data_IF_435575248685
#
_entry.id   IF_435575248685
#
_cell.length_a   1.000
_cell.length_b   1.000
_cell.length_c   1.000
_cell.angle_alpha   90.00
_cell.angle_beta   90.00
_cell.angle_gamma   90.00
#
_symmetry.space_group_name_H-M   'P 1'
#
loop_
_entity.id
_entity.type
_entity.pdbx_description
1 polymer ?
#
# COMPACT_ATOMS: atom_id res chain seq x y z
N UNK A 1 -24.85 9.85 -19.23
CA UNK A 1 -25.79 8.35 -19.46
C UNK A 1 -25.34 7.53 -18.67
N UNK A 2 -26.36 6.35 -18.78
CA UNK A 2 -25.82 5.07 -17.76
C UNK A 2 -24.62 4.65 -18.93
N UNK A 3 -23.56 3.76 -18.24
CA UNK A 3 -22.14 3.37 -19.16
C UNK A 3 -22.78 2.25 -20.15
N UNK A 4 -23.86 1.67 -20.33
CA UNK A 4 -24.38 0.84 -20.89
C UNK A 4 -24.41 1.75 -22.99
N UNK A 5 -24.49 3.03 -23.09
CA UNK A 5 -24.79 3.47 -24.40
C UNK A 5 -23.54 3.72 -24.79
N UNK A 6 -22.25 3.70 -24.48
CA UNK A 6 -20.97 3.77 -25.24
C UNK A 6 -19.83 2.69 -25.36
N UNK A 7 -20.25 1.84 -24.70
CA UNK A 7 -18.88 0.52 -24.44
C UNK A 7 -20.12 -0.56 -24.59
N UNK A 8 -19.69 -1.71 -24.99
CA UNK A 8 -20.40 -3.26 -25.05
C UNK A 8 -19.31 -3.80 -23.56
N UNK A 9 -20.34 -3.77 -22.71
CA UNK A 9 -20.00 -4.65 -21.27
C UNK A 9 -20.26 -6.04 -21.21
N UNK A 10 -18.86 -7.11 -21.11
CA UNK A 10 -18.89 -8.24 -20.41
C UNK A 10 -19.29 -8.58 -19.14
N UNK A 11 -20.14 -9.52 -18.63
CA UNK A 11 -20.04 -9.86 -16.98
C UNK A 11 -19.20 -10.60 -17.45
N UNK A 12 -17.84 -10.46 -16.59
CA UNK A 12 -17.30 -11.15 -15.57
C UNK A 12 -17.81 -12.33 -14.64
N UNK A 13 -16.80 -13.54 -14.16
CA UNK A 13 -16.94 -14.29 -12.92
C UNK A 13 -17.18 -12.95 -12.06
N UNK A 14 -18.71 -13.75 -11.50
CA UNK A 14 -18.29 -12.70 -9.92
C UNK A 14 -18.22 -11.41 -9.94
N UNK A 15 -19.20 -10.73 -10.50
CA UNK A 15 -20.27 -9.20 -10.11
C UNK A 15 -19.01 -8.79 -10.44
N UNK A 16 -17.96 -8.31 -11.22
CA UNK A 16 -17.27 -7.10 -11.38
C UNK A 16 -17.17 -7.14 -13.27
N UNK A 17 -17.76 -6.36 -13.84
CA UNK A 17 -17.96 -5.61 -15.09
C UNK A 17 -16.52 -5.20 -15.94
N UNK A 18 -15.95 -6.09 -16.32
CA UNK A 18 -14.71 -6.07 -17.84
C UNK A 18 -15.08 -5.31 -18.53
N UNK A 19 -14.29 -4.50 -19.06
CA UNK A 19 -14.86 -3.25 -19.89
C UNK A 19 -14.08 -4.19 -21.34
N UNK A 20 -14.04 -4.46 -22.25
CA UNK A 20 -13.70 -5.47 -23.84
C UNK A 20 -12.55 -4.58 -24.22
N UNK A 21 -12.81 -2.95 -24.12
CA UNK A 21 -11.75 -2.27 -24.70
C UNK A 21 -10.42 -2.41 -24.02
N UNK A 22 -9.17 -2.46 -24.69
CA UNK A 22 -7.72 -2.03 -24.15
C UNK A 22 -7.75 -0.70 -23.51
N UNK A 23 -6.67 -0.41 -22.73
CA UNK A 23 -6.76 0.69 -21.61
C UNK A 23 -6.42 1.86 -22.07
N UNK A 24 -6.46 2.13 -23.43
CA UNK A 24 -5.99 3.33 -24.41
C UNK A 24 -6.91 3.94 -24.37
N UNK A 25 -8.42 3.15 -25.03
CA UNK A 25 -9.44 3.78 -25.68
C UNK A 25 -10.65 4.20 -24.70
N UNK A 26 -10.48 4.25 -23.80
CA UNK A 26 -11.19 4.57 -22.79
C UNK A 26 -11.25 6.13 -22.00
N UNK A 27 -9.99 6.68 -22.08
CA UNK A 27 -9.72 7.70 -21.98
C UNK A 27 -10.40 9.11 -22.76
N UNK A 28 -10.13 8.37 -24.06
CA UNK A 28 -10.64 9.54 -24.93
C UNK A 28 -12.29 9.71 -25.13
N UNK A 29 -13.39 9.02 -24.42
CA UNK A 29 -14.40 9.34 -24.23
C UNK A 29 -14.92 9.74 -23.02
N UNK A 30 -13.78 10.32 -21.76
CA UNK A 30 -14.34 11.36 -20.93
C UNK A 30 -15.01 10.35 -19.92
N UNK A 31 -14.64 9.31 -19.83
CA UNK A 31 -14.79 8.44 -18.60
C UNK A 31 -13.87 8.59 -17.23
N UNK A 32 -14.59 8.78 -15.91
CA UNK A 32 -13.80 8.88 -14.75
C UNK A 32 -12.92 7.30 -14.51
N UNK A 33 -11.87 7.81 -14.50
CA UNK A 33 -11.02 6.46 -14.22
C UNK A 33 -11.13 6.54 -12.21
N UNK A 34 -10.89 5.19 -11.69
CA UNK A 34 -10.80 4.94 -10.30
C UNK A 34 -9.28 4.04 -10.44
N UNK A 35 -8.62 4.09 -10.08
CA UNK A 35 -7.58 3.05 -9.82
C UNK A 35 -7.79 1.75 -8.46
N UNK A 36 -8.28 1.34 -8.43
CA UNK A 36 -8.63 0.15 -6.94
C UNK A 36 -6.66 -0.45 -6.66
N UNK A 37 -6.39 -0.11 -6.08
CA UNK A 37 -4.77 -0.63 -5.82
C UNK A 37 -5.29 -1.64 -4.41
N UNK A 38 -4.99 -2.92 -4.54
CA UNK A 38 -4.49 -3.92 -3.51
C UNK A 38 -3.32 -4.22 -3.12
N UNK A 39 -3.46 -3.00 -1.63
CA UNK A 39 -1.74 -2.86 -1.35
C UNK A 39 -1.94 -4.23 -0.18
N UNK A 40 -1.04 -5.35 -0.79
CA UNK A 40 -1.03 -5.92 0.56
C UNK A 40 -0.33 -5.63 1.83
N UNK A 41 0.51 -4.42 2.20
CA UNK A 41 1.07 -3.84 3.17
C UNK A 41 -0.11 -3.38 4.04
N UNK A 42 -1.54 -3.14 3.65
CA UNK A 42 -2.24 -2.34 4.82
C UNK A 42 -2.81 -3.31 4.88
N UNK A 43 -3.34 -4.92 4.66
CA UNK A 43 -3.31 -5.81 5.36
C UNK A 43 -2.68 -6.66 6.35
N UNK A 44 -1.32 -6.19 6.06
CA UNK A 44 0.03 -6.50 6.98
C UNK A 44 -0.49 -5.82 8.28
N UNK A 45 -0.50 -4.86 7.78
CA UNK A 45 -0.51 -3.63 9.17
C UNK A 45 -1.79 -3.47 10.17
N UNK A 46 -3.40 -3.85 8.83
CA UNK A 46 -4.04 -4.30 9.92
C UNK A 46 -3.98 -5.74 11.19
N UNK A 47 -3.38 -6.38 10.56
CA UNK A 47 -2.96 -7.91 11.39
C UNK A 47 -2.10 -7.62 12.35
N UNK A 48 -0.96 -6.75 12.51
CA UNK A 48 -0.11 -5.71 13.33
C UNK A 48 -0.75 -5.45 14.64
N UNK A 49 -1.97 -4.67 14.28
CA UNK A 49 -2.82 -3.88 14.91
C UNK A 49 -3.56 -4.54 15.60
N UNK A 50 -4.34 -5.68 14.92
CA UNK A 50 -5.27 -7.00 16.15
C UNK A 50 -4.01 -7.64 16.55
N UNK A 51 -2.97 -7.92 16.27
CA UNK A 51 -1.97 -8.69 17.36
C UNK A 51 -1.27 -7.27 18.57
N UNK A 52 -1.17 -6.45 18.26
CA UNK A 52 -0.91 -5.70 19.29
C UNK A 52 -2.58 -5.29 20.64
N UNK A 53 -3.34 -5.15 19.94
CA UNK A 53 -4.63 -4.90 20.52
C UNK A 53 -4.44 -6.23 21.72
N UNK A 54 -4.65 -7.85 21.04
CA UNK A 54 -4.63 -8.77 21.90
C UNK A 54 -3.71 -8.77 22.68
N UNK A 55 -2.13 -8.10 22.43
CA UNK A 55 -1.16 -8.14 23.89
C UNK A 55 -1.12 -7.30 25.01
N UNK A 56 -1.19 -5.91 24.24
CA UNK A 56 -1.07 -4.53 25.20
C UNK A 56 -2.60 -4.54 25.61
N UNK A 57 -3.71 -4.55 25.36
CA UNK A 57 -4.95 -3.90 25.66
C UNK A 57 -5.29 -2.65 24.70
N UNK A 58 -4.25 -2.39 24.04
CA UNK A 58 -4.82 -0.98 23.08
C UNK A 58 -4.18 -0.64 21.66
N UNK A 59 -4.66 -0.12 20.75
CA UNK A 59 -4.22 -0.01 19.47
C UNK A 59 -3.28 1.19 19.04
N UNK A 60 -2.13 1.39 18.88
CA UNK A 60 -1.97 2.34 17.74
C UNK A 60 -2.58 3.32 17.21
N UNK A 61 -2.50 4.99 17.62
CA UNK A 61 -3.17 5.82 17.14
C UNK A 61 -2.14 6.08 15.69
N UNK A 62 -1.99 5.89 14.59
CA UNK A 62 -1.36 6.47 13.32
C UNK A 62 -1.36 7.58 13.11
N UNK A 63 -2.36 8.69 13.63
CA UNK A 63 -2.12 10.31 14.33
C UNK A 63 -1.37 10.62 14.80
N UNK A 64 -1.06 9.70 15.76
CA UNK A 64 -0.03 10.21 17.34
C UNK A 64 1.28 9.52 17.33
N UNK A 65 1.69 8.43 16.16
CA UNK A 65 3.00 7.72 15.81
C UNK A 65 3.99 9.16 15.93
N UNK A 66 4.96 9.14 16.10
CA UNK A 66 5.90 9.80 16.03
C UNK A 66 6.93 9.90 14.99
N UNK A 67 7.35 11.01 14.23
CA UNK A 67 8.32 10.53 13.30
C UNK A 67 9.62 10.49 13.11
N UNK A 68 9.88 10.67 14.57
CA UNK A 68 11.22 10.93 15.20
C UNK A 68 11.28 9.82 16.23
N UNK A 69 11.19 8.73 15.91
CA UNK A 69 11.17 7.61 16.85
C UNK A 69 12.64 6.77 16.82
N UNK A 70 13.73 6.99 17.90
CA UNK A 70 15.20 6.68 17.37
C UNK A 70 15.17 5.08 16.94
N UNK A 71 14.56 4.72 17.89
CA UNK A 71 14.27 2.81 17.87
C UNK A 71 14.47 2.52 16.33
N UNK A 72 12.85 3.33 15.99
CA UNK A 72 12.79 2.91 14.26
C UNK A 72 14.45 3.15 13.99
N UNK A 73 14.62 4.49 13.51
CA UNK A 73 15.96 4.47 12.66
C UNK A 73 17.52 4.20 13.41
N UNK A 74 17.18 3.42 14.61
CA UNK A 74 18.17 2.75 14.65
C UNK A 74 18.16 0.83 13.74
N UNK A 75 17.03 0.44 14.52
CA UNK A 75 16.66 -0.53 12.98
C UNK A 75 16.87 -0.25 11.72
N UNK A 76 16.61 0.64 11.21
CA UNK A 76 16.74 0.88 9.32
C UNK A 76 18.06 0.89 9.23
N UNK A 77 18.84 1.94 10.45
CA UNK A 77 20.11 1.90 10.30
C UNK A 77 20.72 0.82 10.53
N UNK A 78 20.70 -0.24 10.57
CA UNK A 78 21.11 -1.56 10.87
C UNK A 78 20.83 -2.51 9.56
N UNK A 79 20.26 -1.84 8.93
CA UNK A 79 18.90 -2.32 7.51
C UNK A 79 18.74 -3.90 8.32
N UNK A 80 17.68 -3.75 9.14
CA UNK A 80 17.07 -4.77 9.83
C UNK A 80 15.38 -4.27 9.30
N UNK A 81 15.61 -4.72 7.97
CA UNK A 81 14.11 -4.33 7.14
C UNK A 81 13.67 -5.39 6.33
N UNK A 82 13.53 -6.29 7.35
CA UNK A 82 12.47 -7.54 6.61
C UNK A 82 11.05 -7.50 7.40
N UNK A 83 9.92 -7.18 6.03
CA UNK A 83 8.92 -7.24 5.90
C UNK A 83 8.50 -5.08 6.19
N UNK A 84 9.62 -4.23 6.35
CA UNK A 84 9.34 -2.99 5.92
C UNK A 84 9.32 -2.54 4.51
N UNK A 85 7.74 -1.92 3.90
CA UNK A 85 7.63 -2.02 3.22
C UNK A 85 8.46 -0.73 2.44
N UNK A 86 8.80 -1.10 0.52
CA UNK A 86 9.69 -0.85 0.25
C UNK A 86 11.25 -0.78 0.21
N UNK A 87 11.53 -1.14 1.84
CA UNK A 87 13.04 -1.04 2.18
C UNK A 87 13.23 -2.49 2.52
N UNK A 88 13.11 -3.20 1.95
CA UNK A 88 13.20 -4.65 1.85
C UNK A 88 14.72 -5.37 0.87
N UNK A 89 14.46 -4.59 -0.26
CA UNK A 89 15.40 -5.01 -1.16
C UNK A 89 17.02 -5.01 -0.76
N UNK A 90 17.98 -5.64 -1.25
CA UNK A 90 19.20 -5.78 -0.54
C UNK A 90 19.88 -4.30 -1.07
N UNK A 91 19.58 -4.13 -2.30
CA UNK A 91 19.96 -2.69 -2.45
C UNK A 91 19.55 -1.30 -1.61
N UNK A 92 18.38 -1.49 -1.23
CA UNK A 92 17.71 -0.57 -0.27
C UNK A 92 18.07 -0.48 0.94
N UNK A 93 18.67 -2.06 1.59
CA UNK A 93 19.30 -2.15 2.86
C UNK A 93 20.96 -1.54 3.31
N UNK A 94 21.54 -1.84 1.88
CA UNK A 94 22.93 -1.45 1.92
C UNK A 94 22.89 0.12 2.19
N UNK A 95 21.63 1.11 1.10
CA UNK A 95 21.90 2.27 1.75
C UNK A 95 21.76 2.85 2.65
N UNK A 96 20.64 1.80 3.37
CA UNK A 96 20.29 2.12 4.69
C UNK A 96 21.27 2.03 5.82
N UNK A 97 22.39 1.06 5.69
CA UNK A 97 23.57 0.78 6.60
C UNK A 97 24.10 1.78 6.36
N UNK A 98 24.51 2.67 5.22
CA UNK A 98 25.19 3.82 4.90
C UNK A 98 24.99 4.60 5.18
N UNK A 99 23.92 5.11 4.82
CA UNK A 99 22.77 6.71 5.39
C UNK A 99 23.14 6.63 6.68
N UNK A 100 22.64 5.42 7.44
CA UNK A 100 22.31 5.38 8.96
C UNK A 100 21.22 7.03 9.36
N UNK A 101 19.89 6.69 8.71
CA UNK A 101 18.82 7.71 8.67
C UNK A 101 18.61 8.14 10.42
N UNK A 102 18.23 9.60 10.47
CA UNK A 102 18.22 9.91 11.77
C UNK A 102 16.65 10.70 12.10
N UNK A 103 15.91 10.97 10.96
CA UNK A 103 14.49 11.75 10.74
C UNK A 103 14.03 11.93 9.37
N UNK A 104 12.96 11.77 9.39
CA UNK A 104 11.76 11.66 8.27
C UNK A 104 12.12 12.96 6.91
#
# INVERSE_FOLDING_TARGET
>A
GPLTDAVPLQEGNESTALTQYSMEHLESVGLLKMDFLGLRTLSIIERCMNSIKEMSGSVPDFKTIPDHDPLTYEMLGAGETTGVFQLESAGVRRVLKDLKPNGF
#
